data_IF_659070175391
#
_entry.id   IF_659070175391
#
_cell.length_a   1.000
_cell.length_b   1.000
_cell.length_c   1.000
_cell.angle_alpha   90.00
_cell.angle_beta   90.00
_cell.angle_gamma   90.00
#
_symmetry.space_group_name_H-M   'P 1'
#
loop_
_entity.id
_entity.type
_entity.pdbx_description
1 polymer ?
#
# COMPACT_ATOMS: atom_id res chain seq x y z
N UNK A 1 -22.06 -25.99 -13.56
CA UNK A 1 -21.56 -27.02 -13.53
C UNK A 1 -20.31 -26.15 -14.16
N UNK A 2 -19.10 -25.54 -13.61
CA UNK A 2 -17.81 -26.04 -13.91
C UNK A 2 -17.20 -25.42 -15.14
N UNK A 3 -16.52 -24.27 -15.48
CA UNK A 3 -15.22 -23.77 -15.07
C UNK A 3 -14.72 -22.76 -16.34
N UNK A 4 -14.74 -21.66 -15.75
CA UNK A 4 -14.63 -20.43 -16.52
C UNK A 4 -13.27 -19.77 -15.83
N UNK A 5 -12.34 -20.61 -14.63
CA UNK A 5 -11.18 -19.91 -14.07
C UNK A 5 -10.45 -19.50 -15.53
N UNK A 6 -10.76 -17.94 -15.71
CA UNK A 6 -9.83 -17.15 -16.86
C UNK A 6 -8.49 -17.61 -16.22
N UNK A 7 -7.14 -18.19 -17.32
CA UNK A 7 -6.31 -18.62 -16.67
C UNK A 7 -5.39 -16.84 -16.88
N UNK A 8 -4.63 -17.04 -15.50
CA UNK A 8 -3.62 -15.70 -15.15
C UNK A 8 -2.10 -16.23 -15.59
N UNK A 9 -2.14 -15.06 -16.73
CA UNK A 9 -0.80 -15.22 -17.08
C UNK A 9 0.67 -14.91 -16.77
N UNK A 10 1.71 -15.66 -16.22
CA UNK A 10 2.69 -14.74 -15.83
C UNK A 10 3.85 -15.22 -17.37
N UNK A 11 4.30 -14.05 -17.70
CA UNK A 11 5.25 -13.96 -18.39
C UNK A 11 6.87 -14.57 -17.49
N UNK A 12 6.99 -15.38 -18.32
CA UNK A 12 8.36 -16.10 -17.46
C UNK A 12 10.06 -15.09 -17.69
N UNK A 13 11.10 -15.45 -17.82
CA UNK A 13 12.38 -14.81 -18.17
C UNK A 13 12.43 -14.63 -19.34
N UNK A 14 11.99 -14.79 -20.29
CA UNK A 14 11.82 -15.15 -21.57
C UNK A 14 10.70 -13.99 -22.55
N UNK A 15 9.82 -13.96 -21.90
CA UNK A 15 8.63 -13.04 -22.37
C UNK A 15 7.35 -13.84 -22.87
N UNK A 16 7.44 -15.61 -22.71
CA UNK A 16 6.78 -16.39 -23.10
C UNK A 16 5.44 -16.21 -21.75
N UNK A 17 3.91 -16.29 -21.94
CA UNK A 17 2.79 -16.12 -20.89
C UNK A 17 2.50 -18.02 -21.15
N UNK A 18 2.69 -17.88 -19.31
CA UNK A 18 2.90 -19.28 -19.17
C UNK A 18 1.56 -19.30 -17.86
N UNK A 19 0.33 -19.90 -18.03
CA UNK A 19 -0.59 -19.94 -17.74
C UNK A 19 -0.48 -20.60 -16.12
N UNK A 20 -0.77 -20.03 -14.97
CA UNK A 20 -0.65 -20.33 -13.61
C UNK A 20 -2.26 -20.90 -13.85
N UNK A 21 -2.43 -21.90 -13.13
CA UNK A 21 -3.02 -22.99 -12.86
C UNK A 21 -3.41 -22.12 -11.20
N UNK A 22 -4.42 -21.51 -11.47
CA UNK A 22 -5.24 -21.01 -10.06
C UNK A 22 -5.29 -22.13 -9.51
N UNK A 23 -4.67 -22.42 -8.07
CA UNK A 23 -4.76 -23.10 -7.32
C UNK A 23 -6.32 -22.35 -6.51
N UNK A 24 -7.24 -22.83 -6.81
CA UNK A 24 -8.55 -22.66 -5.96
C UNK A 24 -8.15 -22.67 -4.17
N UNK A 25 -7.95 -23.40 -4.09
CA UNK A 25 -6.90 -23.85 -2.54
C UNK A 25 -6.20 -23.01 -2.03
N UNK A 26 -5.10 -22.47 -2.61
CA UNK A 26 -4.48 -21.40 -2.46
C UNK A 26 -5.27 -19.62 -2.57
N UNK A 27 -6.35 -19.46 -3.34
CA UNK A 27 -6.98 -18.37 -3.34
C UNK A 27 -7.53 -18.67 -2.51
N UNK A 28 -8.44 -19.62 -1.90
CA UNK A 28 -9.21 -20.04 -0.49
C UNK A 28 -8.23 -19.30 0.56
N UNK A 29 -7.40 -19.46 0.85
CA UNK A 29 -6.55 -19.87 2.18
C UNK A 29 -5.82 -18.42 1.53
N UNK A 30 -5.73 -17.17 1.25
CA UNK A 30 -5.31 -16.35 0.90
C UNK A 30 -6.11 -15.29 0.98
N UNK A 31 -7.82 -15.77 0.72
CA UNK A 31 -8.50 -14.83 1.29
C UNK A 31 -8.95 -14.88 2.71
N UNK A 32 -8.97 -15.89 3.41
CA UNK A 32 -8.73 -16.41 4.63
C UNK A 32 -7.86 -15.56 5.70
N UNK A 33 -6.86 -16.00 5.25
CA UNK A 33 -5.20 -15.21 5.88
C UNK A 33 -5.58 -13.46 5.84
N UNK A 34 -6.19 -12.98 4.87
CA UNK A 34 -6.30 -11.86 4.68
C UNK A 34 -7.74 -10.84 5.47
N UNK A 35 -8.76 -11.88 5.50
CA UNK A 35 -10.06 -11.19 6.41
C UNK A 35 -9.44 -11.29 7.45
N UNK A 36 -8.56 -12.97 8.19
CA UNK A 36 -8.26 -12.66 9.67
C UNK A 36 -7.38 -11.33 9.92
N UNK A 37 -5.95 -10.77 8.91
CA UNK A 37 -5.38 -9.79 9.58
C UNK A 37 -6.43 -8.28 9.20
N UNK A 38 -7.00 -8.23 8.33
CA UNK A 38 -8.16 -7.09 8.66
C UNK A 38 -8.81 -7.41 9.87
N UNK A 39 -9.54 -8.07 10.24
CA UNK A 39 -9.68 -8.13 11.47
C UNK A 39 -8.98 -7.37 13.22
N UNK A 40 -7.71 -8.29 12.76
CA UNK A 40 -6.75 -8.25 13.61
C UNK A 40 -6.09 -6.93 13.56
N UNK A 41 -5.98 -5.99 12.58
CA UNK A 41 -5.28 -4.93 12.22
C UNK A 41 -7.09 -3.65 12.63
N UNK A 42 -8.15 -4.04 12.66
CA UNK A 42 -8.78 -3.02 12.92
C UNK A 42 -8.99 -3.26 14.75
N UNK A 43 -8.88 -4.75 15.15
CA UNK A 43 -8.79 -4.91 16.63
C UNK A 43 -7.37 -4.29 17.02
N UNK A 44 -6.46 -4.28 16.57
CA UNK A 44 -5.32 -3.74 17.12
C UNK A 44 -5.54 -1.47 16.93
N UNK A 45 -5.96 -1.42 15.75
CA UNK A 45 -5.76 -0.32 15.77
C UNK A 45 -6.96 0.76 16.83
N UNK A 46 -8.15 -0.10 17.00
CA UNK A 46 -9.18 0.34 17.73
C UNK A 46 -8.25 0.13 19.38
N UNK A 47 -7.70 -0.60 19.28
CA UNK A 47 -6.83 -0.59 20.98
C UNK A 47 -6.16 0.69 21.36
N UNK A 48 -5.33 0.96 20.15
CA UNK A 48 -4.20 2.01 19.76
C UNK A 48 -4.88 3.67 20.21
N UNK A 49 -6.23 3.79 19.53
CA UNK A 49 -7.38 4.96 19.32
C UNK A 49 -8.08 5.19 20.78
N UNK A 50 -7.91 4.03 21.42
CA UNK A 50 -8.33 4.11 22.66
C UNK A 50 -7.20 4.61 24.26
N UNK A 51 -6.10 3.96 23.78
CA UNK A 51 -5.19 4.24 24.77
C UNK A 51 -3.72 4.81 24.60
N UNK A 52 -3.71 5.07 23.08
CA UNK A 52 -2.71 5.90 22.97
C UNK A 52 -2.69 7.30 22.84
N UNK A 53 -3.55 8.83 22.50
CA UNK A 53 -4.20 9.81 22.91
C UNK A 53 -3.63 9.83 24.44
N UNK A 54 -4.36 8.91 25.47
CA UNK A 54 -3.80 8.86 26.65
C UNK A 54 -2.77 9.19 27.06
N UNK A 55 -1.71 8.04 26.66
CA UNK A 55 -0.46 7.71 26.84
C UNK A 55 0.22 9.01 26.37
N UNK A 56 0.21 9.64 25.05
CA UNK A 56 0.44 10.78 24.55
C UNK A 56 0.00 12.10 25.67
N UNK A 57 -0.80 12.06 25.84
CA UNK A 57 -1.41 13.39 26.72
C UNK A 57 -0.52 13.60 28.08
N UNK A 58 -0.32 12.03 29.06
CA UNK A 58 0.37 11.83 30.54
C UNK A 58 1.93 12.21 29.83
N UNK A 59 2.11 12.00 29.31
CA UNK A 59 3.25 11.72 28.45
C UNK A 59 3.95 13.41 28.07
N UNK A 60 2.86 14.32 27.96
CA UNK A 60 3.33 15.85 27.31
C UNK A 60 3.52 15.78 26.07
N UNK A 61 3.43 15.02 25.08
CA UNK A 61 4.06 14.55 23.79
C UNK A 61 3.86 15.95 23.31
N UNK A 62 4.55 16.60 22.57
CA UNK A 62 4.46 17.77 22.00
C UNK A 62 4.86 17.59 20.64
N UNK A 63 4.03 18.87 19.76
CA UNK A 63 4.27 18.27 18.40
C UNK A 63 5.57 18.44 17.71
N UNK A 64 6.59 19.22 18.71
CA UNK A 64 8.52 18.52 17.79
C UNK A 64 8.76 17.45 17.96
N UNK A 65 8.33 16.67 18.91
CA UNK A 65 8.75 15.48 19.25
C UNK A 65 7.91 14.33 18.22
N UNK A 66 6.89 14.79 17.78
CA UNK A 66 6.00 14.05 16.88
C UNK A 66 6.93 13.93 15.37
N UNK A 67 6.94 15.27 15.03
CA UNK A 67 7.89 15.71 13.84
C UNK A 67 9.44 15.29 13.99
N UNK A 68 9.50 15.03 14.89
CA UNK A 68 11.06 14.00 14.93
C UNK A 68 11.37 13.03 14.23
N UNK A 69 9.94 12.40 15.13
CA UNK A 69 9.54 10.75 15.15
C UNK A 69 9.31 10.68 13.38
N UNK A 70 8.56 11.01 12.91
CA UNK A 70 7.72 11.52 11.54
C UNK A 70 8.93 11.27 10.63
N UNK A 71 9.61 12.45 10.76
CA UNK A 71 11.44 12.37 9.81
C UNK A 71 12.26 11.11 10.10
N UNK A 72 12.23 10.58 10.99
CA UNK A 72 13.20 9.10 11.32
C UNK A 72 12.91 8.42 10.77
N UNK A 73 11.28 8.35 10.66
CA UNK A 73 10.33 6.88 10.09
C UNK A 73 10.69 7.16 8.74
N UNK A 74 11.05 8.27 8.29
CA UNK A 74 11.26 8.73 6.97
C UNK A 74 12.43 8.26 6.28
N UNK A 75 13.31 8.89 7.18
CA UNK A 75 14.49 8.44 6.99
C UNK A 75 15.05 6.73 7.32
N UNK A 76 14.46 5.83 8.36
CA UNK A 76 14.98 5.00 8.56
C UNK A 76 14.06 3.61 7.32
N UNK A 77 13.11 4.29 6.87
CA UNK A 77 12.75 3.49 5.34
C UNK A 77 13.20 3.51 4.06
N UNK A 78 14.03 4.54 4.24
CA UNK A 78 14.87 5.28 2.72
C UNK A 78 14.04 4.95 1.93
N UNK A 79 14.69 5.49 0.44
CA UNK A 79 14.04 5.63 -1.01
C UNK A 79 13.31 4.80 -0.96
N UNK A 80 13.34 3.08 -1.22
CA UNK A 80 12.87 1.72 -1.48
C UNK A 80 11.26 2.04 -0.27
N UNK A 81 11.69 1.82 1.02
CA UNK A 81 10.34 1.81 1.48
C UNK A 81 9.86 2.74 1.68
N UNK A 82 10.23 4.33 1.68
CA UNK A 82 9.18 5.66 1.20
C UNK A 82 8.19 5.40 -0.53
N UNK A 83 8.87 4.75 -1.07
CA UNK A 83 8.14 4.83 -2.70
C UNK A 83 7.34 3.22 -2.62
N UNK A 84 7.21 2.34 -1.74
CA UNK A 84 6.49 1.35 -1.58
C UNK A 84 5.24 1.66 -0.40
N UNK A 85 5.91 1.77 0.63
CA UNK A 85 4.49 2.55 2.31
C UNK A 85 3.86 3.87 1.95
N UNK A 86 4.79 5.09 1.61
CA UNK A 86 4.48 6.26 1.53
C UNK A 86 2.94 6.87 0.66
N UNK A 87 2.70 6.10 -0.29
CA UNK A 87 1.48 6.87 -0.89
C UNK A 87 0.36 5.96 -0.40
N UNK A 88 0.59 5.00 0.28
CA UNK A 88 -0.37 4.03 0.99
C UNK A 88 -0.62 5.07 2.37
N UNK A 89 0.25 5.29 3.05
CA UNK A 89 -0.01 6.07 4.26
C UNK A 89 -0.99 7.38 3.92
N UNK A 90 0.13 8.04 2.88
CA UNK A 90 -1.04 9.44 2.67
C UNK A 90 -2.12 9.49 2.18
N UNK A 91 -2.74 8.39 1.40
CA UNK A 91 -4.40 7.67 0.61
C UNK A 91 -5.20 7.61 2.14
N UNK A 92 -4.61 6.83 3.07
CA UNK A 92 -5.22 6.30 4.09
C UNK A 92 -5.11 7.67 5.12
N UNK A 93 -4.44 8.16 4.94
CA UNK A 93 -3.97 9.65 5.64
C UNK A 93 -5.73 10.61 5.20
N UNK A 94 -5.10 10.96 4.26
CA UNK A 94 -6.10 11.86 3.72
C UNK A 94 -7.85 11.00 4.15
N UNK A 95 -7.82 9.71 4.00
CA UNK A 95 -9.48 9.18 4.10
C UNK A 95 -9.88 9.71 5.45
N UNK A 96 -8.91 9.18 6.99
CA UNK A 96 -9.57 9.56 8.33
C UNK A 96 -9.11 10.66 8.49
N UNK A 97 -8.12 11.75 8.17
CA UNK A 97 -8.01 13.25 9.12
C UNK A 97 -8.42 14.22 7.49
N UNK A 98 -8.45 13.75 6.49
CA UNK A 98 -9.01 15.28 5.51
C UNK A 98 -7.51 15.77 4.86
N UNK A 99 -7.69 16.31 3.63
CA UNK A 99 -6.98 16.67 2.96
C UNK A 99 -6.10 17.98 4.13
N UNK A 100 -6.97 18.65 4.61
CA UNK A 100 -6.65 20.05 5.21
C UNK A 100 -5.72 20.11 6.76
N UNK A 101 -5.90 18.96 7.46
CA UNK A 101 -5.07 18.15 8.16
C UNK A 101 -3.61 17.20 7.50
N UNK A 102 -4.05 16.75 6.55
CA UNK A 102 -2.96 16.10 6.22
C UNK A 102 -1.58 17.12 5.61
N UNK A 103 -2.39 18.12 4.90
CA UNK A 103 -1.23 19.28 4.49
C UNK A 103 -1.02 20.30 5.40
N UNK A 104 -1.10 20.30 6.54
CA UNK A 104 -1.32 21.12 7.90
C UNK A 104 0.11 20.57 8.47
N UNK A 105 -0.68 18.94 9.08
CA UNK A 105 0.28 18.25 9.83
C UNK A 105 1.53 17.16 9.52
N UNK A 106 1.09 16.58 8.24
CA UNK A 106 2.18 15.55 7.67
C UNK A 106 2.78 16.36 6.52
N UNK A 107 2.12 16.82 5.48
CA UNK A 107 3.02 17.34 4.38
C UNK A 107 4.17 18.00 4.80
N UNK A 108 4.52 18.80 5.92
CA UNK A 108 5.79 19.79 6.38
C UNK A 108 6.66 19.12 6.68
N UNK A 109 6.85 17.56 7.37
CA UNK A 109 7.53 16.37 7.81
C UNK A 109 8.12 15.84 6.41
N UNK A 110 7.65 15.79 5.41
CA UNK A 110 8.42 14.82 4.20
C UNK A 110 8.96 16.02 3.66
N UNK A 111 10.60 15.12 3.67
CA UNK A 111 11.29 15.83 3.01
C UNK A 111 11.18 15.86 1.66
N UNK A 112 11.88 17.12 0.89
CA UNK A 112 11.35 17.96 -0.75
C UNK A 112 11.37 16.89 -1.62
N UNK A 113 12.91 15.87 -1.44
CA UNK A 113 12.94 14.99 -2.55
C UNK A 113 12.15 14.02 -2.33
N UNK A 114 11.68 13.37 -1.46
CA UNK A 114 10.85 12.40 -0.90
C UNK A 114 8.96 13.01 -1.14
N UNK A 115 8.95 14.12 -1.10
CA UNK A 115 7.69 14.82 -1.58
C UNK A 115 7.67 15.32 -3.04
N UNK A 116 8.32 15.31 -3.99
CA UNK A 116 8.79 15.65 -5.24
C UNK A 116 8.49 13.85 -5.91
N UNK A 117 9.13 12.82 -5.33
CA UNK A 117 8.99 12.03 -6.01
C UNK A 117 7.76 10.90 -5.78
N UNK A 118 7.22 11.26 -4.23
CA UNK A 118 5.91 10.92 -3.74
C UNK A 118 4.78 11.44 -4.72
N UNK A 119 4.88 12.11 -5.60
CA UNK A 119 3.84 13.54 -6.25
C UNK A 119 3.84 13.18 -7.18
N UNK A 120 5.08 12.80 -8.31
CA UNK A 120 5.10 13.07 -9.67
C UNK A 120 5.21 11.54 -10.10
N UNK A 121 5.67 10.71 -9.32
CA UNK A 121 6.23 9.33 -9.40
C UNK A 121 5.03 8.18 -8.26
N UNK A 122 5.75 7.77 -7.31
CA UNK A 122 5.13 7.11 -6.43
C UNK A 122 4.04 6.90 -6.63
N UNK A 123 2.69 7.91 -6.27
CA UNK A 123 1.56 7.96 -6.05
C UNK A 123 0.67 7.75 -6.91
N UNK A 124 1.04 8.12 -8.25
CA UNK A 124 0.15 7.48 -9.52
C UNK A 124 0.14 6.18 -9.76
N UNK A 125 1.69 6.16 -9.54
CA UNK A 125 2.20 4.58 -9.77
C UNK A 125 0.94 3.41 -8.76
N UNK A 126 1.32 3.57 -7.33
CA UNK A 126 0.54 3.00 -6.35
C UNK A 126 -1.08 2.82 -6.85
N UNK A 127 -1.32 3.70 -7.01
CA UNK A 127 -3.02 4.41 -7.51
C UNK A 127 -3.46 3.41 -8.62
N UNK A 128 -2.46 3.37 -9.85
CA UNK A 128 -2.92 2.50 -10.70
C UNK A 128 -2.77 1.03 -10.26
N UNK A 129 -1.43 0.35 -9.87
CA UNK A 129 -1.31 -0.35 -9.24
C UNK A 129 -1.96 -1.20 -8.22
N UNK A 130 -2.17 -0.70 -7.54
CA UNK A 130 -3.19 -0.99 -6.32
C UNK A 130 -4.53 -0.70 -6.19
N UNK A 131 -4.94 0.29 -6.18
CA UNK A 131 -6.35 0.81 -5.85
C UNK A 131 -7.52 0.23 -7.13
N UNK A 132 -6.88 1.01 -8.30
CA UNK A 132 -7.54 0.99 -9.63
C UNK A 132 -7.14 -0.66 -9.80
N UNK A 133 -6.60 -1.61 -9.42
CA UNK A 133 -6.88 -3.11 -9.63
C UNK A 133 -7.37 -3.90 -8.30
N UNK A 134 -7.73 -3.18 -6.85
CA UNK A 134 -8.46 -3.31 -6.29
C UNK A 134 -9.94 -2.97 -6.64
N UNK A 135 -10.45 -2.10 -7.40
CA UNK A 135 -11.63 -1.94 -7.61
C UNK A 135 -11.94 -3.22 -8.89
N UNK A 136 -11.34 -3.43 -10.07
CA UNK A 136 -11.61 -3.94 -10.90
C UNK A 136 -11.52 -5.98 -10.20
N UNK A 137 -10.47 -5.85 -9.27
CA UNK A 137 -11.08 -7.05 -8.66
C UNK A 137 -12.57 -7.23 -7.77
N UNK A 138 -12.71 -6.22 -7.08
CA UNK A 138 -13.99 -5.74 -6.14
C UNK A 138 -15.26 -6.23 -7.27
N UNK A 139 -15.04 -5.64 -8.41
CA UNK A 139 -15.97 -5.41 -9.30
C UNK A 139 -16.34 -6.56 -10.35
N UNK A 140 -15.25 -7.73 -9.93
CA UNK A 140 -15.17 -8.62 -10.72
C UNK A 140 -15.33 -8.06 -12.59
N UNK A 141 -14.27 -7.28 -12.79
CA UNK A 141 -14.48 -6.58 -13.98
C UNK A 141 -12.85 -6.82 -14.22
N UNK A 142 -12.22 -7.74 -14.75
CA UNK A 142 -11.09 -8.70 -15.26
C UNK A 142 -10.52 -7.57 -16.04
N UNK A 143 -11.38 -7.05 -17.48
CA UNK A 143 -10.36 -6.42 -18.33
C UNK A 143 -9.97 -4.68 -17.93
N UNK A 144 -10.70 -4.58 -16.82
CA UNK A 144 -9.80 -3.37 -16.14
C UNK A 144 -8.87 -4.10 -15.35
N UNK A 145 -8.05 -5.06 -15.11
CA UNK A 145 -6.92 -5.30 -14.08
C UNK A 145 -5.71 -4.38 -14.69
N UNK A 146 -5.47 -3.47 -14.53
CA UNK A 146 -3.78 -2.94 -15.08
C UNK A 146 -2.58 -3.88 -14.70
N UNK A 147 -2.47 -4.62 -15.48
CA UNK A 147 -1.18 -5.28 -14.70
C UNK A 147 0.05 -4.48 -15.92
N UNK A 148 1.02 -3.57 -14.59
CA UNK A 148 1.39 -2.83 -15.36
C UNK A 148 3.33 -3.95 -15.38
N UNK A 149 3.22 -5.01 -16.49
CA UNK A 149 4.61 -5.75 -16.41
C UNK A 149 5.26 -4.79 -17.73
N UNK A 150 6.51 -4.18 -17.13
CA UNK A 150 7.38 -3.63 -17.95
C UNK A 150 6.93 -1.95 -18.51
N UNK A 151 8.24 -1.02 -18.18
CA UNK A 151 9.42 -0.57 -19.27
C UNK A 151 10.20 -0.19 -18.24
N UNK A 152 10.41 0.08 -17.09
CA UNK A 152 11.94 0.48 -16.48
C UNK A 152 11.82 0.89 -14.71
N UNK A 153 11.22 0.11 -14.29
CA UNK A 153 10.99 -0.12 -13.01
C UNK A 153 12.36 -0.71 -12.51
N UNK A 154 13.82 -0.25 -11.76
CA UNK A 154 14.93 -0.32 -11.43
C UNK A 154 14.50 -1.25 -10.46
N UNK A 155 14.29 -3.16 -10.72
CA UNK A 155 14.71 -3.85 -10.22
C UNK A 155 14.51 -4.06 -8.47
N UNK A 156 13.74 -3.48 -7.87
CA UNK A 156 13.90 -3.48 -6.50
C UNK A 156 12.86 -2.79 -5.51
N UNK A 157 12.30 -1.82 -6.16
CA UNK A 157 11.39 -0.86 -5.18
C UNK A 157 10.06 -0.99 -5.24
N UNK A 158 9.09 -2.06 -6.05
CA UNK A 158 7.81 -1.77 -6.17
C UNK A 158 7.65 -3.79 -5.54
N UNK A 159 7.00 -4.20 -4.53
CA UNK A 159 6.53 -5.54 -4.41
C UNK A 159 4.93 -5.66 -5.28
N UNK A 160 4.70 -4.85 -6.34
CA UNK A 160 3.76 -5.30 -7.51
C UNK A 160 4.46 -6.14 -8.41
N UNK A 161 6.11 -6.77 -7.87
CA UNK A 161 6.79 -7.70 -8.75
C UNK A 161 6.90 -8.71 -7.42
N UNK A 162 6.39 -8.91 -6.61
CA UNK A 162 6.55 -9.90 -5.68
C UNK A 162 5.62 -10.98 -5.02
N UNK A 163 4.23 -10.89 -5.31
CA UNK A 163 3.56 -11.38 -4.99
C UNK A 163 2.71 -12.39 -6.32
N UNK A 164 3.72 -12.29 -7.15
CA UNK A 164 3.12 -13.42 -8.54
C UNK A 164 4.50 -14.47 -8.82
#
# INVERSE_FOLDING_TARGET
MTENLHKYARVNNWGALESIDTNQAFIDELVRNFDEFLRDLEDHLSEEERFTPGLLEEGKFTLQEHDQIVQQIIRDQGLGGNALSLPLMLYAMHSWAGVEDLDKYMMPNIPGPIKYLNKNSWFPKWRVCILENYDAVKSNNKEKVVLQYNTGCCGGCCNCCVLL
#
